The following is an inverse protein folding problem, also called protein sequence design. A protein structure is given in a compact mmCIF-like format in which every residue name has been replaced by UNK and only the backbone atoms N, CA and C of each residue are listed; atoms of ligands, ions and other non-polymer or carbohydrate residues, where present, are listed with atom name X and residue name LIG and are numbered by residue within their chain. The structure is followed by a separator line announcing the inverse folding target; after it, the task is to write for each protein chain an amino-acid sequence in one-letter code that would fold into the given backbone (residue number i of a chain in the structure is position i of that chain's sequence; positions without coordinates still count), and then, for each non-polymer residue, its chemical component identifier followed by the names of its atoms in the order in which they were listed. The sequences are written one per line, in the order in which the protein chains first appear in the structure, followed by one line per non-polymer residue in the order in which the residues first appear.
data_IF_188262262083
#
_entry.id   IF_188262262083
#
_cell.length_a   1.000
_cell.length_b   1.000
_cell.length_c   1.000
_cell.angle_alpha   90.00
_cell.angle_beta   90.00
_cell.angle_gamma   90.00
#
_symmetry.space_group_name_H-M   'P 1'
#
loop_
_entity.id
_entity.type
_entity.pdbx_description
1 polymer ?
#
# COMPACT_ATOMS: atom_id res chain seq x y z
N UNK A 1 11.85 -6.36 -4.24
CA UNK A 1 12.71 -5.65 -3.02
C UNK A 1 11.76 -5.78 -1.89
N UNK A 2 12.88 -6.35 -0.66
CA UNK A 2 12.52 -6.00 0.72
C UNK A 2 12.60 -5.41 1.57
N UNK A 3 12.41 -5.31 3.26
CA UNK A 3 12.53 -4.47 3.58
C UNK A 3 13.55 -3.98 4.10
N UNK A 4 14.42 -5.34 4.42
CA UNK A 4 15.90 -5.37 4.55
C UNK A 4 16.53 -4.59 3.86
N UNK A 5 16.30 -4.70 2.63
CA UNK A 5 16.90 -4.00 0.72
C UNK A 5 17.26 -2.57 1.30
N UNK A 6 15.88 -2.02 1.72
CA UNK A 6 15.61 -0.43 2.35
C UNK A 6 16.41 -0.53 3.44
N UNK A 7 16.80 -0.77 4.00
CA UNK A 7 17.68 -1.40 5.63
C UNK A 7 19.29 -0.56 4.91
N UNK A 8 19.39 -1.94 3.66
CA UNK A 8 20.84 -1.68 3.33
C UNK A 8 21.29 -0.16 2.85
N UNK A 9 19.69 -0.09 1.66
CA UNK A 9 20.61 1.37 1.03
C UNK A 9 20.14 2.48 1.84
N UNK A 10 19.50 2.55 2.83
CA UNK A 10 19.58 3.44 3.99
C UNK A 10 21.04 3.64 4.69
N UNK A 11 21.57 2.26 4.99
CA UNK A 11 22.98 2.47 5.66
C UNK A 11 24.01 2.88 4.66
N UNK A 12 24.05 2.25 3.43
CA UNK A 12 24.60 3.34 2.30
C UNK A 12 24.92 4.56 2.58
N UNK A 13 23.74 5.27 2.39
CA UNK A 13 23.27 6.84 2.76
C UNK A 13 23.89 7.19 4.41
N UNK A 14 23.85 6.80 5.06
CA UNK A 14 24.15 7.62 6.38
C UNK A 14 25.01 6.05 7.53
N UNK A 15 25.90 5.75 6.83
CA UNK A 15 26.57 4.70 7.41
C UNK A 15 27.39 5.20 8.55
N UNK A 16 26.87 6.25 8.98
CA UNK A 16 27.51 6.90 10.47
C UNK A 16 26.31 6.12 11.75
N UNK A 17 25.16 5.67 11.28
CA UNK A 17 24.11 5.06 12.41
C UNK A 17 24.53 3.75 12.29
N UNK A 18 23.71 3.23 13.27
CA UNK A 18 23.78 1.64 13.04
C UNK A 18 23.24 0.96 12.47
N UNK A 19 23.11 -0.01 11.99
CA UNK A 19 22.07 -0.46 11.14
C UNK A 19 20.79 -0.94 12.00
N UNK A 20 20.85 -1.82 13.03
CA UNK A 20 19.98 -1.65 13.88
C UNK A 20 19.10 -0.58 14.24
N UNK A 21 19.54 0.80 14.53
CA UNK A 21 18.98 1.99 14.53
C UNK A 21 17.89 1.87 13.32
N UNK A 22 18.46 2.13 11.87
CA UNK A 22 17.71 2.26 10.66
C UNK A 22 17.06 1.50 10.75
N UNK A 23 17.05 -0.18 11.08
CA UNK A 23 16.01 -0.84 10.51
C UNK A 23 14.64 -0.65 11.44
N UNK A 24 15.09 -0.18 12.99
CA UNK A 24 14.17 0.59 13.81
C UNK A 24 12.95 1.52 13.09
N UNK A 25 13.91 2.87 12.56
CA UNK A 25 13.24 3.29 11.97
C UNK A 25 12.13 2.95 10.85
N UNK A 26 12.89 2.11 9.74
CA UNK A 26 11.94 1.93 8.79
C UNK A 26 10.98 0.90 9.21
N UNK A 27 11.01 0.45 10.21
CA UNK A 27 9.47 -0.64 10.91
C UNK A 27 8.73 0.13 11.64
N UNK A 28 9.27 1.54 12.41
CA UNK A 28 8.45 2.55 12.56
C UNK A 28 7.49 3.15 11.77
N UNK A 29 8.49 3.54 10.45
CA UNK A 29 7.60 4.32 9.51
C UNK A 29 6.33 3.31 8.94
N UNK A 30 6.62 1.71 8.93
CA UNK A 30 5.26 0.90 7.88
C UNK A 30 5.18 0.46 8.91
N UNK A 31 5.10 0.17 9.93
CA UNK A 31 4.20 0.63 10.99
C UNK A 31 2.97 1.24 11.50
N UNK A 32 3.39 2.48 10.85
CA UNK A 32 3.01 3.45 11.11
C UNK A 32 1.73 4.03 10.38
N UNK A 33 2.21 3.58 8.74
CA UNK A 33 1.02 3.18 7.91
C UNK A 33 -0.06 2.48 7.69
N UNK A 34 1.14 1.19 8.30
CA UNK A 34 -0.07 0.01 8.63
C UNK A 34 -1.15 0.11 9.34
N UNK A 35 -1.04 1.03 10.40
CA UNK A 35 -1.83 1.48 11.13
C UNK A 35 -3.02 2.55 10.70
N UNK A 36 -2.50 3.17 10.28
CA UNK A 36 -3.42 4.93 9.37
C UNK A 36 -4.67 3.89 8.31
N UNK A 37 -3.67 3.34 8.11
CA UNK A 37 -4.89 2.74 6.65
C UNK A 37 -5.54 1.57 7.67
N UNK A 38 -5.41 0.99 8.55
CA UNK A 38 -6.38 0.30 9.50
C UNK A 38 -7.58 0.83 10.04
N UNK A 39 -6.78 2.61 10.16
CA UNK A 39 -7.86 3.71 10.92
C UNK A 39 -8.67 4.13 9.06
N UNK A 40 -8.45 3.99 8.44
CA UNK A 40 -9.28 4.25 7.02
C UNK A 40 -8.80 5.41 6.67
N UNK A 41 -7.65 5.65 7.20
CA UNK A 41 -7.00 7.11 6.99
C UNK A 41 -6.20 6.88 5.47
N UNK A 42 -5.86 7.87 4.41
CA UNK A 42 -5.52 7.91 3.58
C UNK A 42 -4.04 8.79 4.09
N UNK A 43 -2.72 8.13 3.11
CA UNK A 43 -1.65 8.37 3.34
C UNK A 43 -1.10 8.62 1.77
N UNK A 44 -0.69 9.93 1.54
CA UNK A 44 -0.24 10.48 -0.05
C UNK A 44 1.77 10.35 1.01
N UNK A 45 2.49 10.19 0.02
CA UNK A 45 3.58 10.64 -0.37
C UNK A 45 4.34 11.03 -1.68
N UNK A 46 4.23 12.42 -1.37
CA UNK A 46 4.96 13.18 -2.37
C UNK A 46 6.61 12.31 -3.20
N UNK A 47 6.04 12.40 -4.40
CA UNK A 47 6.84 11.59 -5.59
C UNK A 47 6.73 9.77 -5.80
N UNK A 48 5.90 9.45 -4.80
CA UNK A 48 5.70 7.71 -4.99
C UNK A 48 4.09 7.59 -5.29
N UNK A 49 3.31 8.28 -4.27
CA UNK A 49 2.05 8.07 -4.63
C UNK A 49 0.91 8.34 -3.73
N UNK A 50 -0.39 8.15 -3.61
CA UNK A 50 -1.29 7.85 -2.41
C UNK A 50 -1.58 6.28 -2.13
N UNK A 51 -1.84 5.98 -0.95
CA UNK A 51 -2.97 4.76 -0.63
C UNK A 51 -3.95 5.08 0.20
N UNK A 52 -5.03 4.41 -0.08
CA UNK A 52 -6.07 4.38 0.76
C UNK A 52 -7.28 3.03 0.54
N UNK A 53 -7.75 3.32 1.61
CA UNK A 53 -8.46 2.31 2.03
C UNK A 53 -10.20 2.52 1.50
N UNK A 54 -10.85 1.71 0.52
CA UNK A 54 -11.75 1.34 -0.07
C UNK A 54 -12.88 0.46 0.76
N UNK A 55 -14.02 0.99 1.07
CA UNK A 55 -15.07 0.07 1.44
C UNK A 55 -15.78 0.07 -0.03
N UNK A 56 -16.01 -1.36 -0.46
CA UNK A 56 -16.97 -1.98 -1.92
C UNK A 56 -18.50 -2.12 -1.08
N UNK A 57 -19.53 -1.78 -0.99
CA UNK A 57 -20.42 -2.11 -0.98
C UNK A 57 -20.56 -3.94 -1.20
N UNK A 58 -21.83 -4.58 -0.25
CA UNK A 58 -21.89 -6.03 -0.83
C UNK A 58 -22.92 -5.78 -2.05
N UNK A 59 -23.16 -7.10 -2.39
CA UNK A 59 -24.17 -6.80 -3.56
C UNK A 59 -24.32 -8.52 -3.87
N UNK A 60 -26.32 -8.43 -4.10
CA UNK A 60 -26.65 -9.55 -4.30
C UNK A 60 -26.87 -10.02 -5.80
N UNK A 61 -26.16 -11.01 -6.55
CA UNK A 61 -26.58 -10.92 -7.95
C UNK A 61 -26.81 -12.44 -8.30
N UNK A 62 -27.02 -12.78 -9.69
CA UNK A 62 -27.30 -14.09 -9.49
C UNK A 62 -26.26 -14.12 -10.86
N UNK A 63 -25.65 -15.15 -11.11
CA UNK A 63 -24.97 -16.03 -11.89
C UNK A 63 -25.91 -16.31 -13.23
N UNK A 64 -25.81 -15.58 -14.17
CA UNK A 64 -26.57 -15.96 -15.64
C UNK A 64 -26.71 -17.39 -16.23
N UNK A 65 -25.30 -18.02 -15.64
CA UNK A 65 -24.86 -19.03 -16.24
C UNK A 65 -25.18 -20.67 -15.66
N UNK A 66 -25.57 -20.38 -14.03
CA UNK A 66 -25.93 -21.59 -13.18
C UNK A 66 -27.63 -20.97 -12.22
N UNK A 67 -27.83 -19.31 -12.56
CA UNK A 67 -29.12 -19.49 -12.30
C UNK A 67 -28.74 -19.52 -10.62
N UNK A 68 -27.48 -19.14 -10.06
CA UNK A 68 -27.72 -19.59 -8.54
C UNK A 68 -27.19 -18.17 -7.95
N UNK A 69 -28.31 -17.42 -6.94
CA UNK A 69 -27.83 -16.55 -6.32
C UNK A 69 -26.41 -16.39 -5.46
N UNK A 70 -25.93 -15.20 -5.63
CA UNK A 70 -24.84 -14.90 -4.98
C UNK A 70 -24.80 -13.80 -3.98
N UNK A 71 -24.21 -13.94 -2.77
CA UNK A 71 -24.02 -12.85 -1.96
C UNK A 71 -22.56 -12.53 -1.81
N UNK A 72 -22.28 -10.90 -2.38
CA UNK A 72 -21.02 -10.51 -2.40
C UNK A 72 -21.09 -9.87 -1.15
N UNK A 73 -20.32 -10.08 0.44
CA UNK A 73 -20.49 -9.11 1.59
C UNK A 73 -20.13 -8.25 1.66
N UNK A 74 -19.51 -7.34 2.43
CA UNK A 74 -19.39 -5.98 1.73
C UNK A 74 -17.37 -6.04 2.22
N UNK A 75 -16.67 -5.63 1.37
CA UNK A 75 -15.39 -5.81 1.90
C UNK A 75 -14.63 -4.48 2.01
N UNK A 76 -13.10 -4.43 2.45
CA UNK A 76 -12.26 -3.21 2.11
C UNK A 76 -11.03 -4.06 1.33
N UNK A 77 -10.43 -3.05 0.74
CA UNK A 77 -9.83 -2.70 -0.69
C UNK A 77 -8.42 -1.66 -0.31
N UNK A 78 -7.31 -1.72 -0.35
CA UNK A 78 -6.07 -1.28 -0.33
C UNK A 78 -6.00 -0.73 -1.80
N UNK A 79 -5.89 0.79 -1.99
CA UNK A 79 -6.00 0.86 -3.48
C UNK A 79 -4.83 1.74 -3.53
N UNK A 80 -3.67 1.61 -4.19
CA UNK A 80 -2.40 2.44 -4.64
C UNK A 80 -2.44 3.43 -6.03
N UNK A 81 -2.65 4.44 -6.05
CA UNK A 81 -2.15 5.10 -7.20
C UNK A 81 -1.31 6.10 -7.10
N UNK A 82 -0.55 5.69 -8.24
CA UNK A 82 0.67 5.99 -8.63
C UNK A 82 0.76 7.84 -8.30
N UNK A 83 2.16 8.17 -8.39
CA UNK A 83 1.87 9.64 -8.14
C UNK A 83 2.87 9.85 -9.49
N UNK A 84 2.65 11.24 -10.11
CA UNK A 84 2.99 11.88 -11.40
C UNK A 84 4.30 10.91 -11.98
N UNK A 85 5.22 10.74 -11.38
CA UNK A 85 6.30 10.26 -11.42
C UNK A 85 6.02 8.60 -12.29
N UNK A 86 5.50 7.94 -11.32
CA UNK A 86 5.04 6.27 -11.45
C UNK A 86 4.41 6.65 -12.94
N UNK A 87 3.53 7.20 -12.77
CA UNK A 87 2.31 7.71 -14.11
C UNK A 87 3.60 7.67 -15.46
N UNK A 88 4.20 8.41 -15.57
CA UNK A 88 4.74 8.14 -16.60
C UNK A 88 5.74 7.33 -16.99
N UNK A 89 6.21 6.64 -16.27
CA UNK A 89 6.38 4.82 -16.42
C UNK A 89 5.45 4.15 -16.94
N UNK A 90 4.37 4.21 -16.29
CA UNK A 90 2.94 3.28 -17.37
C UNK A 90 2.86 3.99 -18.81
N UNK A 91 3.21 5.44 -18.79
CA UNK A 91 2.72 5.74 -20.37
C UNK A 91 3.66 5.38 -21.26
N UNK A 92 4.91 5.39 -20.67
CA UNK A 92 6.24 4.99 -22.07
C UNK A 92 6.31 3.51 -22.07
N UNK A 93 5.29 3.04 -21.35
CA UNK A 93 5.50 0.96 -21.30
C UNK A 93 4.20 1.25 -22.33
#
# INVERSE_FOLDING_TARGET
MLKKDLVEELHKKYPKYLKKDLEAVVTTIFETMTDALKQGRRIEIRGLGSMCLHKQKGRDFVNPKTGKFTKCPPNHRIVFKPGRELRNLDEQG
#
